data_IF_997871389189
#
_entry.id   IF_997871389189
#
_cell.length_a   1.000
_cell.length_b   1.000
_cell.length_c   1.000
_cell.angle_alpha   90.00
_cell.angle_beta   90.00
_cell.angle_gamma   90.00
#
_symmetry.space_group_name_H-M   'P 1'
#
loop_
_entity.id
_entity.type
_entity.pdbx_description
1 polymer ?
#
# COMPACT_ATOMS: atom_id res chain seq x y z
N UNK A 1 53.36 12.61 -45.21
CA UNK A 1 52.51 11.46 -44.63
C UNK A 1 51.74 11.68 -43.16
N UNK A 2 50.64 12.36 -43.39
CA UNK A 2 49.55 12.30 -42.37
C UNK A 2 49.53 11.20 -40.89
N UNK A 3 49.85 12.02 -39.95
CA UNK A 3 49.81 10.64 -38.86
C UNK A 3 48.47 11.00 -37.71
N UNK A 4 47.40 10.18 -37.83
CA UNK A 4 46.48 9.55 -36.92
C UNK A 4 46.34 9.37 -35.84
N UNK A 5 45.70 10.44 -35.08
CA UNK A 5 45.90 10.46 -33.41
C UNK A 5 44.31 9.47 -33.67
N UNK A 6 44.21 8.35 -32.87
CA UNK A 6 43.17 7.53 -32.25
C UNK A 6 43.00 8.29 -30.95
N UNK A 7 41.54 8.71 -31.23
CA UNK A 7 41.47 9.46 -29.86
C UNK A 7 39.96 7.97 -29.24
N UNK A 8 40.64 7.65 -28.34
CA UNK A 8 40.13 6.26 -27.35
C UNK A 8 39.16 7.20 -26.51
N UNK A 9 37.65 7.50 -26.54
CA UNK A 9 36.82 7.59 -26.08
C UNK A 9 36.19 6.67 -24.73
N UNK A 10 36.53 6.51 -23.68
CA UNK A 10 35.91 5.84 -22.84
C UNK A 10 34.71 6.01 -22.75
N UNK A 11 33.54 5.46 -22.54
CA UNK A 11 32.66 5.22 -22.24
C UNK A 11 32.19 5.16 -21.03
N UNK A 12 31.66 6.07 -20.44
CA UNK A 12 32.05 5.96 -18.62
C UNK A 12 30.30 4.96 -18.18
N UNK A 13 30.25 3.76 -18.25
CA UNK A 13 29.32 3.18 -18.06
C UNK A 13 28.40 3.57 -16.30
N UNK A 14 27.52 4.30 -16.44
CA UNK A 14 26.55 4.61 -14.96
C UNK A 14 26.13 3.38 -14.72
N UNK A 15 26.20 2.72 -13.42
CA UNK A 15 25.61 1.37 -13.29
C UNK A 15 24.11 1.98 -12.43
N UNK A 16 22.78 2.30 -13.59
CA UNK A 16 21.69 2.77 -12.80
C UNK A 16 21.43 1.31 -11.58
N UNK A 17 21.80 1.81 -10.41
CA UNK A 17 21.28 1.14 -9.27
C UNK A 17 19.71 1.05 -9.83
N UNK A 18 18.95 0.43 -10.07
CA UNK A 18 16.92 -0.07 -9.77
C UNK A 18 17.13 -0.12 -8.39
N UNK A 19 15.72 0.60 -7.93
CA UNK A 19 15.21 0.16 -6.69
C UNK A 19 14.93 -1.53 -6.43
N UNK A 20 15.08 -1.65 -5.47
CA UNK A 20 15.11 -3.11 -5.03
C UNK A 20 13.56 -3.87 -5.43
N UNK A 21 12.87 -4.66 -6.24
CA UNK A 21 11.88 -5.23 -6.27
C UNK A 21 11.77 -5.91 -5.24
N UNK A 22 10.27 -6.62 -4.84
CA UNK A 22 9.96 -7.69 -4.04
C UNK A 22 10.75 -8.87 -4.75
N UNK A 23 10.88 -9.93 -4.44
CA UNK A 23 11.95 -11.19 -4.78
C UNK A 23 10.47 -11.86 -5.14
N UNK A 24 11.22 -12.56 -6.50
CA UNK A 24 10.33 -13.49 -7.39
C UNK A 24 9.67 -14.59 -6.76
N UNK A 25 10.78 -15.12 -5.82
CA UNK A 25 10.51 -16.42 -4.72
C UNK A 25 10.88 -15.45 -3.21
N UNK A 26 10.36 -15.63 -2.71
CA UNK A 26 10.71 -15.34 -1.21
C UNK A 26 11.79 -16.08 -0.42
N UNK A 27 11.92 -16.04 0.31
CA UNK A 27 13.30 -17.10 1.06
C UNK A 27 12.38 -17.73 1.67
N UNK A 28 13.06 -19.23 2.79
CA UNK A 28 11.91 -20.11 3.08
C UNK A 28 11.69 -19.58 4.45
N UNK A 29 11.85 -18.39 5.30
CA UNK A 29 11.04 -17.57 6.18
C UNK A 29 10.05 -16.43 5.82
N UNK A 30 9.77 -16.02 4.56
CA UNK A 30 9.05 -15.17 4.48
C UNK A 30 7.56 -15.57 4.01
N UNK A 31 6.61 -15.12 4.37
CA UNK A 31 5.11 -15.17 4.00
C UNK A 31 4.49 -13.73 3.15
N UNK A 32 3.71 -13.87 2.60
CA UNK A 32 2.49 -13.14 2.35
C UNK A 32 1.42 -13.43 2.13
N UNK A 33 0.40 -12.30 2.59
CA UNK A 33 -1.14 -12.23 2.97
C UNK A 33 -1.73 -12.51 1.58
N UNK A 34 -2.85 -13.47 1.09
CA UNK A 34 -3.68 -13.34 0.20
C UNK A 34 -4.38 -11.86 0.41
N UNK A 35 -4.44 -11.26 -0.84
CA UNK A 35 -5.83 -9.87 -1.22
C UNK A 35 -6.63 -10.17 -2.04
N UNK A 36 -7.93 -10.44 -1.99
CA UNK A 36 -9.14 -11.27 -2.97
C UNK A 36 -9.96 -10.12 -3.33
N UNK A 37 -9.85 -8.83 -2.65
CA UNK A 37 -10.78 -7.75 -3.13
C UNK A 37 -10.19 -6.46 -2.45
N UNK A 38 -10.68 -5.43 -3.87
CA UNK A 38 -9.87 -4.13 -3.65
C UNK A 38 -10.43 -3.48 -4.42
N UNK A 39 -11.89 -2.93 -3.91
CA UNK A 39 -12.61 -1.75 -4.36
C UNK A 39 -12.41 -0.55 -3.73
N UNK A 40 -12.60 0.56 -4.27
CA UNK A 40 -12.28 1.85 -3.77
C UNK A 40 -13.71 2.29 -4.05
N UNK A 41 -14.22 3.02 -3.04
CA UNK A 41 -15.64 3.65 -2.85
C UNK A 41 -15.68 4.65 -2.22
N UNK A 42 -16.76 5.12 -2.93
CA UNK A 42 -16.94 6.69 -2.25
C UNK A 42 -18.69 6.74 -1.62
N UNK A 43 -18.50 7.59 0.10
CA UNK A 43 -19.80 7.42 0.57
C UNK A 43 -19.93 9.47 0.90
N UNK A 44 -20.80 9.87 0.78
CA UNK A 44 -21.43 11.31 1.40
C UNK A 44 -21.93 11.47 2.54
N UNK A 45 -21.60 12.34 3.32
CA UNK A 45 -22.28 12.52 4.34
C UNK A 45 -22.70 14.06 5.02
N UNK A 46 -23.35 14.29 5.40
CA UNK A 46 -23.75 15.74 5.74
C UNK A 46 -24.16 15.97 7.52
N UNK A 47 -23.95 14.72 8.14
CA UNK A 47 -23.81 14.02 9.70
C UNK A 47 -22.85 14.60 10.40
N UNK A 48 -21.64 13.50 9.36
CA UNK A 48 -20.47 13.67 9.42
C UNK A 48 -19.39 14.54 9.61
N UNK A 49 -18.08 14.56 10.15
CA UNK A 49 -17.39 15.72 10.24
C UNK A 49 -17.07 15.80 8.75
N UNK A 50 -16.44 15.20 7.81
CA UNK A 50 -16.10 14.94 6.67
C UNK A 50 -17.37 14.87 6.04
N UNK A 51 -17.80 15.53 4.48
CA UNK A 51 -18.83 15.41 3.52
C UNK A 51 -18.68 14.56 3.06
N UNK A 52 -17.39 13.74 2.60
CA UNK A 52 -17.35 12.63 1.43
C UNK A 52 -16.36 11.84 2.69
N UNK A 53 -16.30 10.79 2.61
CA UNK A 53 -15.30 9.42 2.95
C UNK A 53 -14.86 8.47 1.55
N UNK A 54 -13.86 8.17 1.90
CA UNK A 54 -13.63 7.18 0.53
C UNK A 54 -12.97 6.22 1.12
N UNK A 55 -13.03 5.05 0.79
CA UNK A 55 -13.00 3.67 1.73
C UNK A 55 -12.43 2.30 0.85
N UNK A 56 -11.64 1.40 1.12
CA UNK A 56 -11.28 0.24 0.36
C UNK A 56 -11.92 -0.68 1.14
N UNK A 57 -12.45 -1.94 1.41
CA UNK A 57 -12.74 -2.69 1.51
C UNK A 57 -11.61 -3.85 1.03
N UNK A 58 -11.01 -4.69 1.73
CA UNK A 58 -9.89 -5.75 1.19
C UNK A 58 -10.24 -7.07 2.19
N UNK A 59 -10.16 -8.52 1.69
CA UNK A 59 -10.60 -9.69 1.98
C UNK A 59 -8.63 -10.27 2.31
N UNK A 60 -8.84 -10.50 3.71
CA UNK A 60 -7.01 -10.83 4.02
C UNK A 60 -7.29 -12.54 3.78
N UNK A 61 -6.24 -13.51 3.34
CA UNK A 61 -6.57 -14.67 3.75
C UNK A 61 -4.89 -15.08 3.79
N UNK A 62 -4.92 -16.52 4.95
CA UNK A 62 -3.50 -16.22 4.97
C UNK A 62 -3.83 -18.09 4.00
N UNK A 63 -2.63 -18.32 3.24
CA UNK A 63 -2.29 -19.26 3.08
C UNK A 63 -1.11 -20.16 3.05
N UNK A 64 -0.33 -19.52 4.08
CA UNK A 64 0.68 -19.74 4.35
C UNK A 64 1.31 -21.23 5.02
N UNK A 65 -0.09 -21.67 5.92
CA UNK A 65 0.04 -22.80 6.78
C UNK A 65 0.99 -22.78 8.08
N UNK A 66 0.83 -21.41 8.22
CA UNK A 66 0.94 -21.17 9.92
C UNK A 66 0.60 -19.83 10.21
N UNK A 67 -0.13 -19.57 11.48
CA UNK A 67 -0.20 -18.18 12.28
C UNK A 67 0.62 -17.15 11.44
N UNK A 68 0.17 -16.35 11.18
CA UNK A 68 1.28 -14.94 10.79
C UNK A 68 1.10 -13.45 11.68
N UNK A 69 1.68 -12.68 12.03
CA UNK A 69 1.25 -11.14 12.30
C UNK A 69 1.35 -10.12 11.47
N UNK A 70 0.02 -9.69 11.23
CA UNK A 70 -0.64 -8.91 10.68
C UNK A 70 0.53 -7.50 11.64
N UNK A 71 0.87 -7.07 10.64
CA UNK A 71 1.66 -5.61 10.87
C UNK A 71 0.83 -4.07 10.49
N UNK A 72 -0.07 -3.67 10.70
CA UNK A 72 -1.06 -3.09 9.59
C UNK A 72 -0.53 -1.77 9.87
N UNK A 73 -0.19 -1.31 8.18
CA UNK A 73 -0.14 -0.20 7.70
C UNK A 73 -0.97 0.39 6.83
N UNK A 74 -1.40 1.27 6.17
CA UNK A 74 -2.07 1.75 4.73
C UNK A 74 -2.29 2.99 5.11
N UNK A 75 -1.43 3.65 3.84
CA UNK A 75 -1.73 5.02 3.51
C UNK A 75 -2.29 5.33 1.77
N UNK A 76 -2.86 6.34 1.75
CA UNK A 76 -3.41 6.74 0.36
C UNK A 76 -2.62 8.15 -0.17
N UNK A 77 -1.82 8.33 -1.45
CA UNK A 77 -1.17 9.02 -1.66
C UNK A 77 -2.10 9.47 -2.87
N UNK A 78 -1.88 11.26 -3.23
CA UNK A 78 -2.44 11.31 -4.10
C UNK A 78 -1.55 11.69 -5.19
N UNK A 79 -2.03 12.33 -6.21
CA UNK A 79 -1.49 12.85 -7.92
C UNK A 79 -0.77 14.52 -6.59
N UNK A 80 -1.93 15.00 -6.22
CA UNK A 80 -1.58 16.28 -5.55
C UNK A 80 -0.85 16.38 -4.39
N UNK A 81 0.37 15.38 -4.11
CA UNK A 81 1.39 15.27 -3.33
C UNK A 81 0.58 15.03 -1.90
N UNK A 82 -0.34 14.75 -1.64
CA UNK A 82 -0.81 14.39 -0.48
C UNK A 82 -0.79 13.02 -0.02
N UNK A 83 -0.33 12.77 1.07
CA UNK A 83 -0.44 11.97 1.88
C UNK A 83 -1.16 11.43 3.11
N UNK A 84 -1.81 10.27 3.24
CA UNK A 84 -2.68 10.10 4.29
C UNK A 84 -3.03 9.07 4.74
N UNK A 85 -2.97 8.61 6.32
CA UNK A 85 -3.13 7.53 6.92
C UNK A 85 -4.52 7.09 6.83
N UNK A 86 -4.39 5.77 6.93
CA UNK A 86 -5.87 5.07 6.94
C UNK A 86 -6.48 5.73 8.57
N UNK A 87 -7.79 5.49 8.31
CA UNK A 87 -8.38 5.65 9.83
C UNK A 87 -7.94 6.98 10.71
N UNK A 88 -7.11 7.90 10.51
CA UNK A 88 -7.15 9.15 10.80
C UNK A 88 -8.25 10.04 10.56
N UNK A 89 -8.53 10.87 11.45
CA UNK A 89 -9.88 12.17 11.12
C UNK A 89 -11.16 11.47 10.99
N UNK A 90 -11.25 9.50 11.35
CA UNK A 90 -12.44 8.89 10.76
C UNK A 90 -13.00 8.41 12.45
N UNK A 91 -14.45 8.93 12.68
CA UNK A 91 -15.22 8.75 13.48
C UNK A 91 -15.39 6.99 13.43
N UNK A 92 -15.99 6.61 14.70
CA UNK A 92 -16.58 5.24 14.68
C UNK A 92 -17.80 4.96 13.77
N UNK A 93 -18.57 6.07 13.80
CA UNK A 93 -19.92 6.31 13.26
C UNK A 93 -19.77 6.12 11.48
N UNK A 94 -19.06 6.70 11.15
CA UNK A 94 -18.64 6.09 9.85
C UNK A 94 -18.38 4.86 9.25
N UNK A 95 -17.10 3.92 10.42
CA UNK A 95 -17.35 2.66 10.04
C UNK A 95 -18.92 1.87 10.30
N UNK A 96 -19.83 2.37 11.18
CA UNK A 96 -21.15 1.65 11.60
C UNK A 96 -21.80 1.90 10.29
N UNK A 97 -21.95 3.04 9.68
CA UNK A 97 -22.21 3.22 8.31
C UNK A 97 -21.83 2.18 7.14
N UNK A 98 -20.49 2.18 6.81
CA UNK A 98 -19.89 1.26 5.59
C UNK A 98 -20.53 0.10 6.03
N UNK A 99 -20.33 -0.31 7.22
CA UNK A 99 -20.76 -1.80 7.61
C UNK A 99 -21.98 -2.06 7.41
N UNK A 100 -22.93 -1.04 7.37
CA UNK A 100 -24.43 -1.61 7.31
C UNK A 100 -24.56 -1.34 5.56
N UNK A 101 -24.02 -0.64 5.28
CA UNK A 101 -24.20 -0.61 3.70
C UNK A 101 -23.72 -1.46 2.89
N UNK A 102 -22.57 -2.61 4.13
CA UNK A 102 -22.33 -3.89 2.74
C UNK A 102 -22.44 -4.58 3.61
N UNK A 103 -23.45 -5.13 4.78
CA UNK A 103 -22.93 -6.19 5.45
C UNK A 103 -23.58 -7.60 5.02
N UNK A 104 -24.43 -7.44 3.82
CA UNK A 104 -24.86 -8.54 2.97
C UNK A 104 -23.69 -9.12 2.72
N UNK A 105 -22.34 -8.66 2.17
CA UNK A 105 -21.37 -8.94 1.47
C UNK A 105 -20.42 -9.50 2.08
N UNK A 106 -20.08 -8.35 3.37
CA UNK A 106 -19.00 -8.09 4.99
C UNK A 106 -19.88 -8.69 5.54
N UNK A 107 -20.57 -9.76 6.05
CA UNK A 107 -21.07 -9.67 7.67
C UNK A 107 -20.01 -9.85 8.69
N UNK A 108 -19.16 -10.20 8.57
CA UNK A 108 -18.14 -9.81 9.41
C UNK A 108 -16.96 -8.38 9.28
N UNK A 109 -17.28 -7.81 8.55
CA UNK A 109 -16.37 -6.44 8.48
C UNK A 109 -15.94 -6.10 9.68
N UNK A 110 -14.78 -5.79 9.59
CA UNK A 110 -13.67 -5.07 10.44
C UNK A 110 -13.15 -4.04 10.29
N UNK A 111 -13.06 -3.17 11.52
CA UNK A 111 -12.37 -1.75 10.56
C UNK A 111 -10.82 -2.21 10.63
N UNK A 112 -9.98 -1.28 10.11
CA UNK A 112 -8.45 -1.24 9.60
C UNK A 112 -7.78 -1.19 11.42
N UNK A 113 -7.28 -2.63 11.97
CA UNK A 113 -6.33 -2.26 12.94
C UNK A 113 -5.50 -1.77 13.20
N UNK A 114 -5.57 -1.19 14.23
CA UNK A 114 -4.49 -0.03 14.98
C UNK A 114 -3.51 -0.56 15.25
N UNK A 115 -3.09 -2.09 15.68
CA UNK A 115 -1.99 -2.41 16.56
C UNK A 115 -2.23 -4.07 15.83
N UNK A 116 -0.71 -4.96 16.09
CA UNK A 116 -0.44 -6.41 15.50
C UNK A 116 -1.86 -7.00 15.97
N UNK A 117 -2.16 -8.09 14.60
CA UNK A 117 -3.21 -8.74 14.22
C UNK A 117 -2.54 -10.27 13.91
N UNK A 118 -3.55 -11.22 13.97
CA UNK A 118 -2.65 -12.40 14.35
C UNK A 118 -3.99 -13.08 13.31
N UNK A 119 -3.57 -13.24 11.89
CA UNK A 119 -4.15 -14.34 10.98
C UNK A 119 -3.89 -15.69 11.12
N UNK A 120 -4.77 -16.52 11.39
CA UNK A 120 -4.65 -18.04 11.05
C UNK A 120 -4.71 -18.35 9.99
N UNK A 121 -4.31 -19.56 9.26
CA UNK A 121 -4.48 -19.99 8.15
C UNK A 121 -5.61 -20.93 7.90
N UNK A 122 -6.17 -20.53 6.27
CA UNK A 122 -6.98 -21.21 6.05
C UNK A 122 -7.77 -20.69 5.40
N UNK A 123 -9.17 -20.44 4.45
CA UNK A 123 -9.92 -19.91 3.95
C UNK A 123 -10.96 -19.57 5.08
N UNK A 124 -11.80 -20.14 5.85
CA UNK A 124 -12.53 -20.40 6.65
C UNK A 124 -12.23 -19.00 7.82
N UNK A 125 -10.86 -18.54 7.57
CA UNK A 125 -10.20 -17.48 8.58
C UNK A 125 -9.83 -16.19 7.85
N UNK A 126 -10.44 -16.16 6.80
CA UNK A 126 -10.29 -15.15 5.99
C UNK A 126 -10.91 -14.22 7.03
N UNK A 127 -10.71 -12.46 6.96
CA UNK A 127 -10.62 -11.40 7.41
C UNK A 127 -11.23 -10.50 6.26
N UNK A 128 -12.20 -9.66 6.61
CA UNK A 128 -12.65 -8.43 6.19
C UNK A 128 -12.41 -7.28 6.62
N UNK A 129 -11.55 -6.51 6.22
CA UNK A 129 -10.79 -5.23 6.75
C UNK A 129 -11.69 -3.96 5.64
N UNK A 130 -12.24 -2.95 6.62
CA UNK A 130 -12.23 -1.61 5.73
C UNK A 130 -11.45 -0.59 6.35
N UNK A 131 -10.71 0.09 5.03
CA UNK A 131 -9.92 1.10 5.25
C UNK A 131 -10.19 2.41 4.74
N UNK A 132 -10.23 3.65 5.76
CA UNK A 132 -11.09 4.96 5.56
C UNK A 132 -10.08 6.22 5.36
N UNK A 133 -10.55 7.04 4.91
CA UNK A 133 -10.30 7.51 4.44
C UNK A 133 -10.75 9.10 4.21
N UNK A 134 -10.97 10.21 5.06
CA UNK A 134 -11.58 11.24 4.97
C UNK A 134 -11.76 12.09 3.49
N UNK A 135 -12.22 13.35 3.33
CA UNK A 135 -12.80 14.05 1.86
C UNK A 135 -11.05 14.19 1.54
N UNK A 136 -10.45 14.10 0.30
CA UNK A 136 -9.71 14.61 -0.33
C UNK A 136 -9.91 15.70 -1.37
N UNK A 137 -8.86 16.56 -2.00
CA UNK A 137 -8.91 17.60 -2.70
C UNK A 137 -10.07 17.25 -3.96
N UNK A 138 -10.59 18.31 -4.30
CA UNK A 138 -11.28 18.15 -5.24
C UNK A 138 -10.62 17.99 -6.40
N UNK A 139 -9.58 18.32 -6.69
CA UNK A 139 -8.47 17.93 -7.70
C UNK A 139 -7.94 16.82 -8.22
N UNK A 140 -8.26 15.82 -7.47
CA UNK A 140 -7.66 14.94 -7.31
C UNK A 140 -8.08 13.40 -8.19
N UNK A 141 -7.24 13.33 -9.66
CA UNK A 141 -7.82 12.04 -10.28
C UNK A 141 -6.90 10.91 -10.59
N UNK A 142 -6.08 10.60 -9.89
CA UNK A 142 -5.27 9.67 -9.55
C UNK A 142 -4.88 9.51 -8.28
N UNK A 143 -4.96 8.22 -7.36
CA UNK A 143 -4.44 8.09 -5.71
C UNK A 143 -3.95 6.31 -6.08
N UNK A 144 -3.51 6.44 -4.91
CA UNK A 144 -2.31 5.11 -4.87
C UNK A 144 -2.44 4.79 -3.41
N UNK A 145 -3.01 3.65 -2.89
CA UNK A 145 -3.20 2.93 -1.84
C UNK A 145 -2.28 1.98 -1.52
N UNK A 146 -1.03 2.31 -0.18
CA UNK A 146 -0.42 1.30 -0.08
C UNK A 146 -0.68 0.78 0.79
N UNK A 147 -0.67 -0.78 1.16
CA UNK A 147 -1.00 -1.47 2.24
C UNK A 147 0.33 -2.53 2.60
N UNK A 148 1.11 -1.72 3.76
CA UNK A 148 1.83 -3.00 3.99
C UNK A 148 1.50 -3.40 5.55
N UNK A 149 2.65 -4.77 5.74
CA UNK A 149 2.49 -5.50 6.84
C UNK A 149 1.50 -6.60 6.39
N UNK A 150 1.43 -6.68 5.09
CA UNK A 150 0.71 -7.94 4.51
C UNK A 150 1.93 -9.05 3.96
N UNK A 151 3.44 -8.80 4.08
CA UNK A 151 4.44 -9.67 4.03
C UNK A 151 5.45 -8.88 5.30
N UNK A 152 6.16 -10.21 5.47
CA UNK A 152 7.31 -9.98 6.25
C UNK A 152 9.20 -9.84 5.72
N UNK A 153 8.34 -9.93 4.43
CA UNK A 153 9.81 -9.62 2.87
C UNK A 153 10.14 -8.73 3.19
N UNK A 154 11.75 -8.21 3.49
CA UNK A 154 12.16 -6.50 3.48
C UNK A 154 13.76 -7.11 2.63
N UNK A 155 14.00 -5.36 1.95
CA UNK A 155 15.15 -5.71 1.67
C UNK A 155 15.64 -4.34 2.09
N UNK A 156 17.13 -4.25 2.35
CA UNK A 156 17.96 -3.59 2.79
C UNK A 156 18.79 -2.46 2.22
N UNK A 157 18.58 -1.40 1.53
CA UNK A 157 19.81 -0.60 0.87
C UNK A 157 20.35 0.62 1.64
N UNK A 158 21.51 1.06 0.73
CA UNK A 158 21.80 2.22 1.54
C UNK A 158 21.52 3.48 1.43
N UNK A 159 21.55 4.34 2.09
CA UNK A 159 20.28 5.65 2.49
C UNK A 159 21.20 6.45 1.11
N UNK A 160 20.68 7.02 0.13
CA UNK A 160 22.04 7.57 -1.21
C UNK A 160 22.18 8.70 -0.51
N UNK A 161 21.99 9.79 0.38
CA UNK A 161 22.65 10.66 1.39
C UNK A 161 23.05 10.25 2.35
N UNK A 162 22.17 9.98 3.44
CA UNK A 162 22.57 10.09 4.74
C UNK A 162 23.59 8.89 5.28
N UNK A 163 24.74 9.20 6.13
CA UNK A 163 26.10 8.63 6.23
C UNK A 163 25.67 8.65 7.83
N UNK A 164 26.69 7.48 8.38
CA UNK A 164 26.65 7.82 9.84
C UNK A 164 28.44 8.71 9.91
N UNK A 165 28.81 8.37 11.52
CA UNK A 165 30.11 9.40 12.03
C UNK A 165 30.95 8.51 11.45
N UNK A 166 30.75 7.63 10.70
CA UNK A 166 32.19 6.91 9.85
C UNK A 166 32.08 6.80 8.22
N UNK A 167 31.33 8.18 7.66
CA UNK A 167 31.25 8.23 6.94
C UNK A 167 30.49 6.75 5.87
N UNK A 168 30.00 5.96 6.52
CA UNK A 168 28.99 4.81 5.85
C UNK A 168 27.73 5.12 5.51
N UNK A 169 27.19 4.61 4.44
CA UNK A 169 25.86 5.37 4.39
C UNK A 169 24.58 4.19 5.02
N UNK A 170 24.03 5.04 5.31
CA UNK A 170 23.07 4.54 6.64
C UNK A 170 22.02 3.45 6.27
N UNK A 171 21.79 2.58 6.58
CA UNK A 171 20.88 1.16 6.05
C UNK A 171 19.50 1.90 5.72
N UNK A 172 18.90 1.55 5.36
CA UNK A 172 17.18 2.07 4.65
C UNK A 172 16.21 0.65 4.73
N UNK A 173 15.77 -0.11 5.94
CA UNK A 173 15.10 -1.20 5.62
C UNK A 173 13.74 -0.58 4.65
N UNK A 174 13.33 -1.46 3.56
CA UNK A 174 12.09 -1.24 2.77
C UNK A 174 11.09 -2.77 2.68
N UNK A 175 9.83 -2.44 2.99
CA UNK A 175 8.68 -4.10 3.17
C UNK A 175 8.39 -4.03 2.30
N UNK A 176 7.84 -5.24 1.68
CA UNK A 176 7.02 -5.57 0.63
C UNK A 176 5.58 -4.96 1.26
N UNK A 177 4.90 -4.17 0.28
CA UNK A 177 4.06 -3.40 0.39
C UNK A 177 2.77 -3.11 -1.14
N UNK A 178 2.01 -3.91 -0.80
CA UNK A 178 0.68 -3.63 -1.69
C UNK A 178 0.58 -2.43 -2.04
N UNK A 179 0.82 -1.86 -3.41
CA UNK A 179 0.09 -0.86 -3.78
C UNK A 179 -0.90 -1.01 -4.80
N UNK A 180 -2.04 -0.24 -4.78
CA UNK A 180 -2.97 -0.03 -5.47
C UNK A 180 -3.38 1.01 -6.12
N UNK A 181 -3.13 1.01 -7.28
CA UNK A 181 -3.59 2.23 -8.56
C UNK A 181 -4.83 2.56 -8.83
N UNK A 182 -5.58 4.14 -8.85
CA UNK A 182 -7.05 4.11 -8.89
C UNK A 182 -6.96 5.06 -9.74
N UNK A 183 -7.45 5.42 -10.78
CA UNK A 183 -8.20 6.45 -11.38
C UNK A 183 -9.61 6.94 -11.03
N UNK A 184 -9.81 8.46 -10.63
CA UNK A 184 -10.67 8.31 -9.62
C UNK A 184 -11.54 10.09 -10.43
N UNK A 185 -12.34 9.86 -10.28
CA UNK A 185 -13.54 11.17 -10.59
C UNK A 185 -13.87 11.81 -9.09
N UNK A 186 -13.51 12.79 -8.83
CA UNK A 186 -13.72 13.39 -7.44
C UNK A 186 -15.81 12.96 -7.44
N UNK A 187 -16.19 13.34 -8.03
CA UNK A 187 -17.50 13.16 -8.05
C UNK A 187 -18.04 11.52 -8.51
N UNK A 188 -17.58 10.60 -8.28
CA UNK A 188 -17.98 9.22 -8.60
C UNK A 188 -18.04 9.12 -7.51
N UNK A 189 -19.65 7.79 -7.54
CA UNK A 189 -20.37 7.58 -6.36
C UNK A 189 -20.65 5.82 -7.00
N UNK A 190 -19.71 5.28 -7.94
CA UNK A 190 -19.92 3.82 -8.31
C UNK A 190 -18.05 3.75 -7.42
N UNK A 191 -18.86 2.28 -7.40
CA UNK A 191 -17.41 1.29 -7.44
C UNK A 191 -16.07 1.51 -8.07
N UNK A 192 -14.83 2.01 -8.03
CA UNK A 192 -13.55 1.66 -8.78
C UNK A 192 -12.65 0.48 -8.70
N UNK A 193 -12.57 0.34 -9.30
CA UNK A 193 -11.52 -0.94 -9.37
C UNK A 193 -10.20 -0.39 -9.47
N UNK A 194 -9.45 -1.38 -9.05
CA UNK A 194 -7.97 -0.60 -9.19
C UNK A 194 -7.44 -1.01 -10.72
N UNK A 195 -6.65 0.02 -11.48
CA UNK A 195 -6.00 0.03 -12.56
C UNK A 195 -4.48 -0.51 -12.82
N UNK A 196 -3.84 -0.81 -11.51
CA UNK A 196 -3.26 -1.52 -11.46
C UNK A 196 -2.73 -2.33 -10.12
N UNK A 197 -2.32 -3.30 -9.88
CA UNK A 197 -2.16 -3.56 -8.62
C UNK A 197 -0.88 -4.64 -8.69
N UNK A 198 0.59 -3.74 -7.45
CA UNK A 198 1.67 -4.22 -7.49
C UNK A 198 2.34 -4.34 -6.77
N UNK A 199 3.31 -5.64 -6.30
CA UNK A 199 3.82 -4.81 -5.28
C UNK A 199 5.21 -4.56 -5.15
N UNK A 200 5.24 -3.83 -3.98
CA UNK A 200 6.64 -2.65 -4.10
C UNK A 200 7.30 -3.12 -3.00
N UNK A 201 8.42 -2.32 -3.15
CA UNK A 201 9.52 -2.15 -1.76
C UNK A 201 9.76 -0.72 -0.98
N UNK A 202 8.82 -0.53 0.32
CA UNK A 202 8.47 0.52 0.50
C UNK A 202 8.95 0.56 2.06
#
# INVERSE_FOLDING_TARGET
>A
MRFWVIAVLVLSIVPCVAAPMPALVPGNSAWTLDVRSAVLWSMDSRELPSRRYWYLIISIENRTGRDVDLVPQADLATDTFQVQPAGIGVSASVFDLIKARHQYLYPFLQPWPVGPDRIMPGPDHARDYVLVWPQMDTKVGQVSVFIGGLSNEMAVIDHPLARDQDGTPIKVYLRKTLKLDFVISPDSRHPIMPVEEAWVMR
#
